data_IF_871394904168
#
_entry.id   IF_871394904168
#
_cell.length_a   1.000
_cell.length_b   1.000
_cell.length_c   1.000
_cell.angle_alpha   90.00
_cell.angle_beta   90.00
_cell.angle_gamma   90.00
#
_symmetry.space_group_name_H-M   'P 1'
#
loop_
_entity.id
_entity.type
_entity.pdbx_description
1 polymer ?
#
# COMPACT_ATOMS: atom_id res chain seq x y z
N UNK A 1 -9.23 3.41 49.85
CA UNK A 1 -10.31 4.07 48.81
C UNK A 1 -9.78 5.71 47.92
N UNK A 2 -8.51 5.45 47.89
CA UNK A 2 -7.98 6.35 47.34
C UNK A 2 -7.65 6.16 46.25
N UNK A 3 -6.60 4.64 46.19
CA UNK A 3 -5.55 4.03 45.41
C UNK A 3 -6.47 3.24 44.15
N UNK A 4 -7.81 3.03 44.36
CA UNK A 4 -8.48 2.37 43.68
C UNK A 4 -9.10 3.26 42.70
N UNK A 5 -9.55 4.60 42.62
CA UNK A 5 -9.79 5.29 41.89
C UNK A 5 -8.30 6.20 40.94
N UNK A 6 -7.27 6.15 41.06
CA UNK A 6 -6.38 6.30 40.35
C UNK A 6 -5.73 5.97 39.22
N UNK A 7 -5.85 4.60 39.36
CA UNK A 7 -6.03 3.55 38.25
C UNK A 7 -7.16 3.48 37.20
N UNK A 8 -8.26 3.88 37.67
CA UNK A 8 -9.32 3.95 36.40
C UNK A 8 -8.93 5.23 35.44
N UNK A 9 -8.41 6.68 35.84
CA UNK A 9 -7.92 7.88 34.82
C UNK A 9 -6.78 7.17 33.88
N UNK A 10 -6.23 6.55 33.69
CA UNK A 10 -5.01 5.83 33.02
C UNK A 10 -5.78 4.98 32.04
N UNK A 11 -6.81 4.19 31.85
CA UNK A 11 -7.85 3.87 30.94
C UNK A 11 -8.74 4.50 29.93
N UNK A 12 -8.36 6.20 29.97
CA UNK A 12 -9.34 6.65 29.30
C UNK A 12 -8.36 7.85 28.78
N UNK A 13 -7.16 7.67 28.41
CA UNK A 13 -6.12 8.63 27.84
C UNK A 13 -5.84 7.31 26.36
N UNK A 14 -6.29 7.00 25.80
CA UNK A 14 -6.13 5.77 24.51
C UNK A 14 -6.80 6.19 23.13
N UNK A 15 -7.08 7.32 23.14
CA UNK A 15 -6.98 8.53 21.68
C UNK A 15 -5.71 8.60 21.15
N UNK A 16 -4.77 7.86 20.98
CA UNK A 16 -4.06 8.04 19.81
C UNK A 16 -4.78 8.63 18.43
N UNK A 17 -5.01 9.61 18.17
CA UNK A 17 -6.07 10.21 17.33
C UNK A 17 -4.78 10.04 15.87
N UNK A 18 -3.85 8.48 15.49
CA UNK A 18 -3.06 8.44 14.34
C UNK A 18 -4.34 8.51 12.85
N UNK A 19 -4.86 9.54 12.54
CA UNK A 19 -5.11 9.44 11.44
C UNK A 19 -4.24 10.50 10.37
N UNK A 20 -3.20 10.65 10.09
CA UNK A 20 -2.40 10.70 8.60
C UNK A 20 -2.77 9.99 7.71
N UNK A 21 -4.68 10.34 7.65
CA UNK A 21 -5.13 10.39 6.36
C UNK A 21 -4.67 11.54 6.04
N UNK A 22 -3.36 11.08 4.93
CA UNK A 22 -3.30 11.49 3.03
C UNK A 22 -4.52 11.72 2.71
N UNK A 23 -4.74 12.90 3.35
CA UNK A 23 -6.00 13.25 2.11
C UNK A 23 -5.98 13.44 0.63
N UNK A 24 -6.05 12.89 -0.19
CA UNK A 24 -5.78 13.27 -1.78
C UNK A 24 -6.88 13.71 -2.06
N UNK A 25 -6.84 14.89 -2.91
CA UNK A 25 -7.40 15.18 -3.81
C UNK A 25 -8.15 14.64 -4.77
N UNK A 26 -9.04 15.15 -5.26
CA UNK A 26 -10.02 14.26 -6.13
C UNK A 26 -9.86 14.30 -7.46
N UNK A 27 -8.94 15.16 -7.69
CA UNK A 27 -8.09 15.58 -9.35
C UNK A 27 -6.68 13.76 -9.05
N UNK A 28 -6.53 13.84 -7.87
CA UNK A 28 -5.44 12.47 -7.59
C UNK A 28 -5.87 11.52 -7.64
N UNK A 29 -7.06 11.38 -6.91
CA UNK A 29 -8.15 10.10 -6.95
C UNK A 29 -8.06 9.83 -8.42
N UNK A 30 -9.38 10.91 -9.60
CA UNK A 30 -9.39 10.54 -10.68
C UNK A 30 -7.98 10.08 -11.55
N UNK A 31 -6.86 10.89 -11.27
CA UNK A 31 -6.00 10.73 -12.26
C UNK A 31 -5.33 9.19 -12.13
N UNK A 32 -5.86 8.93 -10.69
CA UNK A 32 -4.96 7.28 -10.06
C UNK A 32 -6.22 6.44 -10.76
N UNK A 33 -7.78 6.28 -10.40
CA UNK A 33 -8.30 5.57 -11.45
C UNK A 33 -8.57 5.42 -12.78
N UNK A 34 -7.94 6.63 -13.44
CA UNK A 34 -7.98 6.50 -14.87
C UNK A 34 -6.70 5.33 -15.38
N UNK A 35 -5.48 5.83 -14.83
CA UNK A 35 -4.54 4.67 -14.93
C UNK A 35 -4.44 3.60 -14.17
N UNK A 36 -4.74 3.53 -13.20
CA UNK A 36 -4.75 2.04 -12.66
C UNK A 36 -6.08 1.13 -12.82
N UNK A 37 -7.09 1.48 -13.09
CA UNK A 37 -8.30 1.22 -13.86
C UNK A 37 -8.33 0.01 -15.14
N UNK A 38 -7.25 0.94 -15.70
CA UNK A 38 -6.64 0.44 -17.38
C UNK A 38 -7.67 1.01 -18.71
N UNK A 39 -8.15 1.94 -18.21
CA UNK A 39 -8.87 2.58 -19.58
C UNK A 39 -7.57 2.55 -20.96
N UNK A 40 -6.45 2.58 -20.51
CA UNK A 40 -5.76 2.78 -21.91
C UNK A 40 -5.63 0.60 -22.32
N UNK A 41 -5.82 -0.21 -21.59
CA UNK A 41 -5.48 -1.19 -21.91
C UNK A 41 -6.40 -2.55 -22.10
N UNK A 42 -7.73 -2.62 -22.79
CA UNK A 42 -9.03 -3.72 -22.93
C UNK A 42 -9.65 -3.45 -22.07
N UNK A 43 -10.97 -4.09 -22.23
CA UNK A 43 -12.39 -4.14 -21.69
C UNK A 43 -12.07 -4.33 -20.58
N UNK A 44 -13.04 -2.75 -19.84
CA UNK A 44 -13.05 -2.55 -18.40
C UNK A 44 -12.82 -3.56 -17.35
N UNK A 45 -12.33 -3.61 -16.94
CA UNK A 45 -12.28 -4.48 -15.02
C UNK A 45 -12.06 -3.47 -14.24
N UNK A 46 -13.81 -2.65 -13.75
CA UNK A 46 -13.57 -1.91 -12.88
C UNK A 46 -12.97 -2.17 -11.58
N UNK A 47 -12.62 -3.03 -11.30
CA UNK A 47 -12.44 -4.02 -9.69
C UNK A 47 -10.47 -4.11 -9.47
N UNK A 48 -10.15 -3.27 -8.73
CA UNK A 48 -8.43 -3.21 -8.11
C UNK A 48 -8.20 -4.49 -7.25
N UNK A 49 -7.04 -4.77 -8.07
CA UNK A 49 -6.57 -6.11 -7.21
C UNK A 49 -5.74 -6.02 -6.70
N UNK A 50 -5.66 -6.11 -5.42
CA UNK A 50 -4.55 -5.63 -3.97
C UNK A 50 -3.90 -6.88 -4.09
N UNK A 51 -2.84 -7.13 -4.12
CA UNK A 51 -1.58 -8.41 -3.81
C UNK A 51 -2.02 -8.75 -1.98
N UNK A 52 -1.95 -9.62 -1.83
CA UNK A 52 -2.20 -10.46 0.04
C UNK A 52 -0.55 -10.44 0.48
N UNK A 53 0.04 -11.06 -0.10
CA UNK A 53 1.45 -11.67 -0.10
C UNK A 53 1.93 -11.17 -1.31
N UNK A 54 3.65 -11.42 -0.74
CA UNK A 54 4.74 -11.07 -1.94
C UNK A 54 4.56 -12.25 -3.32
N UNK A 55 5.09 -10.56 -4.26
CA UNK A 55 4.51 -11.24 -5.45
C UNK A 55 5.92 -12.11 -6.07
N UNK A 56 5.60 -13.03 -6.13
CA UNK A 56 6.72 -14.19 -7.08
C UNK A 56 6.88 -14.06 -8.54
N UNK A 57 8.17 -13.45 -8.56
CA UNK A 57 8.77 -13.07 -10.29
C UNK A 57 9.45 -14.42 -10.73
N UNK A 58 9.54 -14.70 -12.27
CA UNK A 58 10.19 -15.83 -12.52
C UNK A 58 10.79 -14.91 -13.98
N UNK A 59 12.35 -15.13 -14.23
CA UNK A 59 12.82 -14.52 -14.98
C UNK A 59 13.01 -15.53 -16.06
N UNK A 60 13.27 -15.28 -17.44
CA UNK A 60 13.08 -16.35 -18.51
C UNK A 60 14.42 -15.54 -19.74
N UNK A 61 15.07 -16.42 -20.31
CA UNK A 61 15.66 -16.07 -20.86
C UNK A 61 17.05 -16.26 -20.00
N UNK A 62 17.81 -15.77 -21.16
CA UNK A 62 20.01 -15.01 -20.15
C UNK A 62 19.26 -14.01 -20.09
N UNK A 63 19.20 -13.55 -18.75
CA UNK A 63 19.64 -11.91 -18.27
C UNK A 63 20.55 -11.69 -18.02
N UNK A 64 21.15 -10.31 -18.29
CA UNK A 64 22.44 -9.35 -18.33
C UNK A 64 22.41 -9.65 -16.06
N UNK A 65 23.71 -9.44 -16.22
CA UNK A 65 23.66 -8.59 -14.98
C UNK A 65 23.07 -7.36 -14.69
N UNK A 66 23.06 -6.65 -15.44
CA UNK A 66 22.87 -4.98 -15.35
C UNK A 66 20.87 -5.55 -15.35
N UNK A 67 20.25 -6.30 -15.82
CA UNK A 67 19.12 -6.74 -16.29
C UNK A 67 18.91 -7.48 -14.53
N UNK A 68 19.68 -8.07 -13.63
CA UNK A 68 19.19 -8.82 -12.62
C UNK A 68 19.49 -7.84 -11.65
N UNK A 69 19.81 -6.63 -11.67
CA UNK A 69 20.48 -5.57 -10.93
C UNK A 69 19.11 -4.90 -10.55
N UNK A 70 18.79 -4.57 -11.69
CA UNK A 70 17.48 -3.90 -12.32
C UNK A 70 16.10 -4.59 -11.46
N UNK A 71 15.90 -5.66 -12.10
CA UNK A 71 15.22 -6.54 -11.29
C UNK A 71 14.83 -6.58 -9.98
N UNK A 72 16.19 -6.65 -9.13
CA UNK A 72 16.53 -6.95 -7.77
C UNK A 72 15.54 -5.69 -6.89
N UNK A 73 16.28 -4.46 -7.62
CA UNK A 73 16.19 -3.45 -7.55
C UNK A 73 14.17 -3.30 -7.23
N UNK A 74 13.45 -3.64 -8.21
CA UNK A 74 12.37 -3.26 -8.37
C UNK A 74 11.43 -4.27 -7.44
N UNK A 75 11.98 -5.48 -7.03
CA UNK A 75 11.35 -6.73 -6.48
C UNK A 75 11.47 -6.33 -5.13
N UNK A 76 12.27 -5.35 -4.41
CA UNK A 76 13.21 -4.73 -3.89
C UNK A 76 11.78 -3.49 -3.29
N UNK A 77 10.93 -3.13 -4.27
CA UNK A 77 10.18 -1.82 -3.65
C UNK A 77 8.53 -2.44 -3.99
N UNK A 78 8.91 -3.74 -4.28
CA UNK A 78 7.39 -4.09 -4.87
C UNK A 78 7.03 -4.84 -3.32
N UNK A 79 7.98 -5.80 -2.40
CA UNK A 79 7.44 -6.61 -1.57
C UNK A 79 8.40 -6.29 -0.09
#
# INVERSE_FOLDING_TARGET
MKLTLFLISILLIGCSSQSDATNFSQEEITYFTEIALGAEFGDEISVIKKWTDDIRIKIKGEPTEADLQTITTIVGDLN
#
